data_IF_319435861203
#
_entry.id   IF_319435861203
#
_cell.length_a   1.000
_cell.length_b   1.000
_cell.length_c   1.000
_cell.angle_alpha   90.00
_cell.angle_beta   90.00
_cell.angle_gamma   90.00
#
_symmetry.space_group_name_H-M   'P 1'
#
loop_
_entity.id
_entity.type
_entity.pdbx_description
1 polymer ?
#
# COMPACT_ATOMS: atom_id res chain seq x y z
N UNK A 1 2.14 18.02 -7.99
CA UNK A 1 1.68 17.93 -6.50
C UNK A 1 0.41 16.90 -6.75
N UNK A 2 0.70 15.49 -6.86
CA UNK A 2 -0.02 14.87 -6.35
C UNK A 2 -0.12 14.62 -4.55
N UNK A 3 -1.40 14.63 -3.94
CA UNK A 3 -1.61 14.91 -2.54
C UNK A 3 -1.16 13.26 -2.64
N UNK A 4 0.01 12.93 -1.94
CA UNK A 4 0.50 11.87 -1.51
C UNK A 4 0.11 11.76 0.36
N UNK A 5 -0.94 11.16 0.28
CA UNK A 5 -1.31 10.49 1.98
C UNK A 5 -0.15 10.02 2.59
N UNK A 6 0.81 9.06 1.94
CA UNK A 6 2.17 8.49 2.97
C UNK A 6 2.97 9.29 3.80
N UNK A 7 2.57 10.70 2.79
CA UNK A 7 4.22 11.88 2.96
C UNK A 7 3.35 12.83 4.30
N UNK A 8 1.92 12.24 4.61
CA UNK A 8 1.07 13.38 5.36
C UNK A 8 1.79 13.78 6.48
N UNK A 9 2.87 12.60 7.36
CA UNK A 9 3.95 13.17 8.32
C UNK A 9 4.92 13.99 8.21
N UNK A 10 4.84 14.47 6.66
CA UNK A 10 6.44 15.39 5.89
C UNK A 10 5.54 16.63 5.56
N UNK A 11 4.26 16.51 5.33
CA UNK A 11 4.08 17.57 5.12
C UNK A 11 3.81 18.28 6.43
N UNK A 12 4.73 19.15 7.09
CA UNK A 12 5.56 20.48 7.81
C UNK A 12 4.35 21.54 7.27
N UNK A 13 2.70 21.00 7.45
CA UNK A 13 2.39 22.13 7.68
C UNK A 13 2.01 22.95 9.14
N UNK A 14 3.35 23.85 8.75
CA UNK A 14 3.90 24.50 10.18
C UNK A 14 5.00 23.73 11.24
N UNK A 15 6.16 23.87 9.83
CA UNK A 15 7.22 23.44 10.86
C UNK A 15 8.23 24.24 11.59
N UNK A 16 7.70 25.52 11.98
CA UNK A 16 7.38 26.11 13.08
C UNK A 16 6.81 25.42 14.48
N UNK A 17 6.10 24.37 14.58
CA UNK A 17 5.69 23.66 15.25
C UNK A 17 6.66 23.55 16.52
N UNK A 18 7.96 24.18 16.43
CA UNK A 18 9.05 24.15 17.59
C UNK A 18 9.22 25.18 18.60
N UNK A 19 8.72 26.53 17.63
CA UNK A 19 8.54 27.81 18.32
C UNK A 19 6.97 27.75 19.17
N UNK A 20 7.24 28.53 20.22
CA UNK A 20 5.56 28.86 21.59
C UNK A 20 4.46 29.61 20.25
N UNK A 21 4.66 29.89 19.32
CA UNK A 21 4.15 31.16 18.89
C UNK A 21 3.33 30.37 17.55
N UNK A 22 2.74 29.40 17.15
CA UNK A 22 1.87 28.90 16.34
C UNK A 22 0.55 29.50 16.92
N UNK A 23 -0.31 30.51 16.31
CA UNK A 23 -1.64 30.97 16.98
C UNK A 23 -2.24 30.55 17.00
N UNK A 24 -2.67 29.13 16.10
CA UNK A 24 -3.48 28.41 16.62
C UNK A 24 -3.24 27.32 17.36
N UNK A 25 -1.77 26.72 17.93
CA UNK A 25 -1.67 26.03 19.12
C UNK A 25 -2.25 26.69 20.23
N UNK A 26 -1.83 28.03 20.69
CA UNK A 26 -2.30 28.77 21.81
C UNK A 26 -3.51 29.32 21.49
N UNK A 27 -4.49 29.02 20.48
CA UNK A 27 -6.43 29.20 20.48
C UNK A 27 -6.27 28.07 21.08
N UNK A 28 -5.92 26.65 20.71
CA UNK A 28 -6.49 25.54 21.21
C UNK A 28 -6.37 25.10 22.59
N UNK A 29 -4.59 25.72 23.31
CA UNK A 29 -4.82 25.46 24.43
C UNK A 29 -5.13 26.87 25.60
N UNK A 30 -5.89 27.46 24.44
CA UNK A 30 -6.77 28.48 25.39
C UNK A 30 -8.33 28.19 25.51
N UNK A 31 -8.86 27.46 24.52
CA UNK A 31 -9.71 26.66 24.60
C UNK A 31 -9.64 25.55 25.66
N UNK A 32 -9.03 24.70 25.61
CA UNK A 32 -8.56 23.53 26.84
C UNK A 32 -8.61 24.17 28.19
N UNK A 33 -7.97 25.63 28.23
CA UNK A 33 -8.20 26.23 29.45
C UNK A 33 -9.91 26.70 30.00
N UNK A 34 -10.03 27.14 28.57
CA UNK A 34 -11.68 27.34 29.01
C UNK A 34 -12.78 26.29 29.96
N UNK A 35 -12.47 25.22 28.81
CA UNK A 35 -13.73 24.13 29.42
C UNK A 35 -12.76 23.10 30.62
N UNK A 36 -11.75 23.39 31.22
CA UNK A 36 -10.64 22.46 31.98
C UNK A 36 -11.00 21.10 31.10
N UNK A 37 -10.02 19.98 32.35
CA UNK A 37 -10.67 18.79 31.80
C UNK A 37 -11.86 18.15 31.97
N UNK A 38 -12.73 18.96 30.99
CA UNK A 38 -14.22 18.93 31.11
C UNK A 38 -14.54 17.95 29.51
N UNK A 39 -15.40 17.64 29.73
CA UNK A 39 -16.71 16.76 28.65
C UNK A 39 -16.11 16.87 27.39
N UNK A 40 -15.84 18.59 27.34
CA UNK A 40 -15.44 19.40 26.13
C UNK A 40 -14.88 19.10 25.41
N UNK A 41 -13.43 19.18 26.44
CA UNK A 41 -11.99 18.72 25.90
C UNK A 41 -11.95 16.67 25.60
N UNK A 42 -12.35 16.40 26.68
CA UNK A 42 -12.36 14.80 26.23
C UNK A 42 -13.42 14.22 24.38
N UNK A 43 -13.86 14.96 24.27
CA UNK A 43 -14.51 15.25 23.10
C UNK A 43 -13.51 15.56 21.48
N UNK A 44 -13.14 16.55 22.26
CA UNK A 44 -12.20 16.91 21.16
C UNK A 44 -10.70 16.18 20.92
N UNK A 45 -10.20 15.89 22.08
CA UNK A 45 -9.27 14.57 22.04
C UNK A 45 -9.43 13.31 21.75
N UNK A 46 -11.15 12.62 21.45
CA UNK A 46 -11.16 11.61 20.76
C UNK A 46 -11.52 11.65 19.30
N UNK A 47 -11.93 13.16 18.78
CA UNK A 47 -11.36 13.44 17.65
C UNK A 47 -10.27 13.45 16.81
N UNK A 48 -9.22 13.44 17.89
CA UNK A 48 -7.79 13.55 17.30
C UNK A 48 -7.54 11.94 17.03
N UNK A 49 -8.43 11.16 17.52
CA UNK A 49 -7.88 9.89 17.18
C UNK A 49 -8.34 9.64 15.67
N UNK A 50 -9.30 10.45 15.10
CA UNK A 50 -9.68 10.00 14.24
C UNK A 50 -8.67 11.25 12.64
N UNK A 51 -8.46 10.80 11.73
CA UNK A 51 -8.18 11.34 9.99
C UNK A 51 -8.71 12.29 9.34
N UNK A 52 -10.21 11.98 9.52
CA UNK A 52 -11.41 12.44 8.87
C UNK A 52 -12.57 12.18 10.07
N UNK A 53 -13.87 12.77 9.39
CA UNK A 53 -14.96 12.45 10.33
C UNK A 53 -15.57 10.76 10.81
N UNK A 54 -15.75 11.07 12.53
CA UNK A 54 -15.75 10.21 13.08
C UNK A 54 -17.54 9.79 12.88
N UNK A 55 -17.40 8.72 12.94
CA UNK A 55 -18.58 8.08 12.82
C UNK A 55 -19.57 7.89 14.06
N UNK A 56 -20.61 7.52 14.42
CA UNK A 56 -21.32 7.67 15.65
C UNK A 56 -20.83 6.48 16.38
N UNK A 57 -20.62 5.22 15.45
CA UNK A 57 -20.36 3.70 15.84
C UNK A 57 -19.22 3.70 16.46
N UNK A 58 -17.99 4.40 15.85
CA UNK A 58 -17.01 4.27 15.99
C UNK A 58 -16.48 5.17 17.94
N UNK A 59 -17.30 6.29 17.78
CA UNK A 59 -17.31 7.37 18.89
C UNK A 59 -18.00 6.15 20.13
N UNK A 60 -19.75 5.18 19.74
CA UNK A 60 -19.79 4.35 20.71
C UNK A 60 -19.03 3.33 20.87
N UNK A 61 -18.49 2.85 20.22
CA UNK A 61 -17.67 1.96 20.39
C UNK A 61 -16.20 2.33 21.66
N UNK A 62 -16.03 3.64 21.69
CA UNK A 62 -14.75 4.02 22.00
C UNK A 62 -15.36 3.98 23.66
N UNK A 63 -16.64 5.31 23.80
CA UNK A 63 -17.33 4.98 25.03
C UNK A 63 -17.75 3.79 25.75
N UNK A 64 -17.36 2.58 24.93
CA UNK A 64 -17.69 1.33 25.58
C UNK A 64 -17.12 0.94 27.01
N UNK A 65 -17.95 0.21 28.13
CA UNK A 65 -17.31 -0.03 29.57
C UNK A 65 -16.17 -1.28 28.92
N UNK A 66 -14.90 -0.95 29.50
CA UNK A 66 -14.48 0.23 30.49
C UNK A 66 -14.05 1.04 30.57
N UNK A 67 -13.85 2.70 31.39
CA UNK A 67 -13.65 3.57 30.50
C UNK A 67 -11.99 3.32 30.25
N UNK A 68 -11.81 4.41 29.49
CA UNK A 68 -10.20 4.75 29.28
C UNK A 68 -10.00 5.71 30.37
N UNK A 69 -9.32 5.04 30.91
CA UNK A 69 -8.62 6.63 32.06
C UNK A 69 -7.77 7.77 31.42
N UNK A 70 -8.21 9.16 32.02
CA UNK A 70 -7.71 10.53 31.26
C UNK A 70 -8.31 10.66 29.54
N UNK A 71 -9.30 9.66 28.85
CA UNK A 71 -10.00 10.01 27.91
C UNK A 71 -11.14 9.66 28.01
N UNK A 72 -11.92 9.13 28.41
CA UNK A 72 -13.70 8.57 28.62
C UNK A 72 -14.30 9.29 29.81
N UNK A 73 -13.11 9.39 30.73
CA UNK A 73 -13.89 9.68 32.24
C UNK A 73 -14.91 10.46 32.42
N UNK A 74 -15.02 11.63 31.82
CA UNK A 74 -16.20 12.57 31.80
C UNK A 74 -16.74 12.53 31.38
N UNK A 75 -17.17 11.58 29.89
CA UNK A 75 -18.06 11.03 29.01
C UNK A 75 -18.91 9.95 29.36
N UNK A 76 -18.47 9.38 29.98
CA UNK A 76 -19.16 8.03 29.91
C UNK A 76 -19.67 8.27 31.45
N UNK A 77 -21.15 7.85 30.94
CA UNK A 77 -22.55 8.63 32.34
C UNK A 77 -23.36 9.31 31.81
N UNK A 78 -22.58 10.24 30.94
CA UNK A 78 -23.54 11.43 30.46
C UNK A 78 -24.90 10.70 29.55
N UNK A 79 -26.12 11.51 30.22
CA UNK A 79 -27.16 11.24 29.53
C UNK A 79 -27.25 11.65 27.71
N UNK A 80 -28.74 11.38 27.03
CA UNK A 80 -28.74 11.88 26.08
C UNK A 80 -28.72 13.56 25.70
N UNK A 81 -29.11 14.27 26.84
CA UNK A 81 -29.31 15.42 26.71
C UNK A 81 -28.01 16.38 26.62
N UNK A 82 -27.46 15.67 27.76
CA UNK A 82 -25.87 16.28 28.51
C UNK A 82 -25.00 15.89 27.28
N UNK A 83 -24.71 14.88 26.64
CA UNK A 83 -23.88 14.79 25.40
C UNK A 83 -24.51 15.64 24.53
N UNK A 84 -25.93 16.06 23.90
CA UNK A 84 -26.13 16.94 23.21
C UNK A 84 -25.47 18.46 23.68
N UNK A 85 -25.67 18.42 24.80
CA UNK A 85 -25.39 19.96 25.28
C UNK A 85 -23.70 20.27 24.83
N UNK A 86 -22.38 19.08 25.48
CA UNK A 86 -21.62 19.30 25.07
C UNK A 86 -21.42 19.34 23.57
N UNK A 87 -21.87 18.65 22.64
CA UNK A 87 -21.52 19.15 21.25
C UNK A 87 -22.30 20.18 20.84
N UNK A 88 -23.22 21.02 21.70
CA UNK A 88 -23.78 22.02 21.36
C UNK A 88 -22.40 23.84 21.69
N UNK A 89 -22.43 23.39 22.90
CA UNK A 89 -21.14 24.34 23.29
C UNK A 89 -20.13 23.95 22.42
N UNK A 90 -19.33 23.05 22.04
CA UNK A 90 -18.60 22.96 21.19
C UNK A 90 -19.03 23.61 19.64
N UNK A 91 -19.77 23.41 19.05
CA UNK A 91 -20.49 23.88 17.60
C UNK A 91 -20.85 25.69 18.11
N UNK A 92 -20.80 26.33 19.21
CA UNK A 92 -21.20 27.61 19.34
C UNK A 92 -19.31 27.84 19.30
N UNK A 93 -18.59 27.16 20.00
CA UNK A 93 -16.79 27.86 19.93
C UNK A 93 -16.64 27.86 18.75
N UNK A 94 -17.57 26.76 17.51
CA UNK A 94 -16.62 26.84 16.57
C UNK A 94 -15.44 25.62 16.26
N UNK A 95 -15.73 24.57 17.23
CA UNK A 95 -14.68 23.65 17.47
C UNK A 95 -14.91 22.14 17.30
N UNK A 96 -16.30 22.14 16.83
CA UNK A 96 -17.14 20.99 15.85
C UNK A 96 -17.51 21.71 14.64
N UNK A 97 -17.84 20.84 13.34
CA UNK A 97 -18.71 21.81 12.27
C UNK A 97 -20.03 20.89 12.85
N UNK A 98 -20.94 21.97 11.98
CA UNK A 98 -22.28 21.49 11.67
C UNK A 98 -22.28 20.41 11.18
N UNK A 99 -23.55 19.46 11.55
CA UNK A 99 -24.01 18.26 11.40
C UNK A 99 -24.04 18.07 9.79
N UNK A 100 -23.03 17.25 9.37
CA UNK A 100 -23.63 16.79 7.92
C UNK A 100 -24.99 16.24 7.82
N UNK A 101 -25.75 16.40 6.91
CA UNK A 101 -27.06 16.28 6.61
C UNK A 101 -27.15 14.44 6.23
N UNK A 102 -26.02 13.77 5.26
CA UNK A 102 -26.11 12.47 4.80
C UNK A 102 -25.52 11.62 6.25
N UNK A 103 -24.73 12.52 7.21
CA UNK A 103 -24.40 11.62 8.24
C UNK A 103 -24.37 12.79 9.70
N UNK A 104 -25.68 12.50 10.19
CA UNK A 104 -26.12 13.64 11.28
C UNK A 104 -25.74 13.17 12.40
N UNK A 105 -25.33 11.90 13.15
CA UNK A 105 -24.70 11.50 13.74
C UNK A 105 -23.22 11.67 14.09
N UNK A 106 -22.34 11.30 13.00
CA UNK A 106 -21.11 11.70 12.65
C UNK A 106 -20.51 13.12 13.31
N UNK A 107 -18.91 12.80 13.79
CA UNK A 107 -18.75 13.61 14.46
C UNK A 107 -17.64 14.40 13.59
N UNK A 108 -17.45 15.65 13.20
CA UNK A 108 -16.55 16.22 12.65
C UNK A 108 -15.72 17.72 13.58
N UNK A 109 -14.71 17.64 13.30
CA UNK A 109 -13.66 19.14 13.56
C UNK A 109 -12.81 19.54 12.52
N UNK A 110 -12.58 20.54 12.83
CA UNK A 110 -11.58 21.62 11.37
C UNK A 110 -10.24 20.61 11.89
N UNK A 111 -9.26 20.20 10.82
CA UNK A 111 -8.05 19.46 10.83
C UNK A 111 -7.02 19.81 11.82
N UNK A 112 -6.83 21.53 11.96
CA UNK A 112 -5.61 21.71 13.06
C UNK A 112 -6.64 21.33 14.62
N UNK A 113 -7.79 21.43 14.71
CA UNK A 113 -8.49 21.01 15.91
C UNK A 113 -7.84 19.51 16.15
N UNK A 114 -7.96 18.73 15.04
CA UNK A 114 -7.78 17.03 15.55
C UNK A 114 -6.30 17.18 15.71
N UNK A 115 -5.48 17.36 14.94
CA UNK A 115 -3.71 17.79 14.65
C UNK A 115 -3.49 18.34 16.26
N UNK A 116 -3.60 19.22 16.87
CA UNK A 116 -3.47 19.68 18.23
C UNK A 116 -3.65 18.48 19.23
N UNK A 117 -5.04 17.99 19.17
CA UNK A 117 -5.71 16.77 20.13
C UNK A 117 -4.50 15.29 19.45
N UNK A 118 -4.69 15.27 18.39
CA UNK A 118 -3.95 13.85 18.26
C UNK A 118 -2.78 14.21 18.79
N UNK A 119 -2.09 15.44 18.55
CA UNK A 119 -0.56 15.04 19.38
C UNK A 119 -0.46 15.28 20.72
N UNK A 120 -1.82 16.17 21.27
CA UNK A 120 -1.80 16.18 22.53
C UNK A 120 -1.60 14.26 23.31
N UNK A 121 -2.54 13.92 22.74
CA UNK A 121 -2.99 12.21 23.69
C UNK A 121 -1.62 11.37 23.21
N UNK A 122 -0.69 11.48 21.75
CA UNK A 122 0.17 10.84 21.72
C UNK A 122 1.32 11.18 22.75
N UNK A 123 1.24 12.40 22.59
CA UNK A 123 2.70 13.03 23.71
C UNK A 123 2.60 13.24 25.16
N UNK A 124 1.24 13.83 26.14
CA UNK A 124 0.94 13.76 27.11
C UNK A 124 -0.08 12.49 27.59
N UNK A 125 -0.95 11.86 27.41
CA UNK A 125 -1.56 10.65 27.44
C UNK A 125 -1.33 9.43 26.76
N UNK A 126 0.09 8.97 26.72
CA UNK A 126 0.05 7.89 25.74
C UNK A 126 -0.65 6.82 26.20
N UNK A 127 -0.80 6.56 27.34
CA UNK A 127 -1.88 5.06 27.84
C UNK A 127 -2.84 5.35 27.01
N UNK A 128 -3.54 6.43 27.40
CA UNK A 128 -4.83 6.48 26.16
C UNK A 128 -5.06 6.24 25.11
N UNK A 129 -3.77 6.70 24.78
CA UNK A 129 -3.70 6.99 23.22
C UNK A 129 -3.72 5.86 22.51
N UNK A 130 -2.82 4.94 23.50
CA UNK A 130 -3.26 3.26 23.41
C UNK A 130 -4.37 2.33 23.23
N UNK A 131 -4.68 2.75 24.21
CA UNK A 131 -5.82 2.20 25.09
C UNK A 131 -7.39 2.43 23.91
N UNK A 132 -7.08 3.63 23.61
CA UNK A 132 -7.84 4.17 22.35
C UNK A 132 -8.03 3.40 21.30
N UNK A 133 -6.73 3.67 20.94
CA UNK A 133 -6.45 3.15 19.27
C UNK A 133 -6.85 1.59 19.38
N UNK A 134 -6.17 0.96 20.36
CA UNK A 134 -6.44 -0.55 20.59
C UNK A 134 -7.80 -1.23 20.77
N UNK A 135 -8.94 -0.01 21.02
CA UNK A 135 -10.41 -0.25 20.98
C UNK A 135 -10.44 0.08 19.47
N UNK A 136 -10.50 0.82 18.68
CA UNK A 136 -10.68 1.37 17.55
C UNK A 136 -10.09 0.13 16.98
N UNK A 137 -9.25 -0.52 16.89
CA UNK A 137 -8.36 -1.40 16.40
C UNK A 137 -9.48 -2.45 16.49
N UNK A 138 -9.45 -3.11 17.56
CA UNK A 138 -11.05 -4.14 17.95
C UNK A 138 -11.90 -3.77 17.06
N UNK A 139 -12.84 -2.73 16.96
CA UNK A 139 -13.81 -2.64 16.69
C UNK A 139 -14.06 -2.67 15.23
N UNK A 140 -12.78 -1.78 14.52
CA UNK A 140 -12.89 -1.99 13.02
C UNK A 140 -12.29 -3.46 12.48
N UNK A 141 -11.46 -4.19 13.45
CA UNK A 141 -11.33 -5.73 12.94
C UNK A 141 -12.86 -6.69 12.78
N UNK A 142 -13.61 -6.58 13.88
CA UNK A 142 -14.82 -7.61 13.84
C UNK A 142 -16.12 -6.80 14.29
N UNK A 143 -16.37 -5.65 14.18
CA UNK A 143 -17.82 -5.20 14.69
C UNK A 143 -19.20 -4.92 14.36
N UNK A 144 -18.86 -5.99 13.01
CA UNK A 144 -19.75 -6.24 11.97
C UNK A 144 -19.50 -6.13 10.11
N UNK A 145 -18.20 -5.85 10.36
CA UNK A 145 -17.97 -5.86 8.84
C UNK A 145 -17.55 -7.36 8.00
N UNK A 146 -17.84 -7.60 6.74
CA UNK A 146 -17.55 -7.93 6.18
C UNK A 146 -15.73 -8.85 6.31
N UNK A 147 -15.51 -10.24 6.63
CA UNK A 147 -14.23 -10.64 6.63
C UNK A 147 -13.22 -10.71 6.01
N UNK A 148 -13.98 -10.94 4.37
CA UNK A 148 -13.01 -10.69 3.05
C UNK A 148 -14.04 -10.04 2.01
N UNK A 149 -14.08 -8.73 2.38
CA UNK A 149 -14.53 -7.97 1.60
C UNK A 149 -13.77 -7.34 0.31
N UNK A 150 -14.62 -7.79 -0.99
CA UNK A 150 -14.33 -7.62 -2.47
C UNK A 150 -14.29 -6.32 -2.91
N UNK A 151 -14.46 -5.08 -2.51
CA UNK A 151 -14.17 -4.12 -3.00
C UNK A 151 -13.30 -2.96 -1.97
N UNK A 152 -13.03 -1.79 -3.07
CA UNK A 152 -12.25 -1.28 -2.32
C UNK A 152 -12.95 -0.13 -1.21
N UNK A 153 -14.09 0.22 -1.32
CA UNK A 153 -14.46 0.61 0.07
C UNK A 153 -14.76 -0.21 0.81
N UNK A 154 -15.12 -1.43 0.70
CA UNK A 154 -15.26 -3.09 1.90
C UNK A 154 -13.95 -2.90 2.66
N UNK A 155 -12.92 -2.91 2.09
CA UNK A 155 -11.58 -3.01 2.58
C UNK A 155 -11.06 -1.76 3.62
N UNK A 156 -12.11 -0.52 3.42
CA UNK A 156 -11.96 0.73 4.09
C UNK A 156 -11.77 0.55 5.38
N UNK A 157 -12.52 0.19 6.42
CA UNK A 157 -12.80 -0.35 8.03
C UNK A 157 -11.13 -1.47 7.87
N UNK A 158 -10.39 -2.21 7.39
CA UNK A 158 -9.25 -2.96 7.07
C UNK A 158 -8.39 -2.10 7.07
N UNK A 159 -8.29 -1.50 6.50
CA UNK A 159 -7.11 -0.02 6.59
C UNK A 159 -7.20 0.73 7.69
N UNK A 160 -8.19 0.98 8.08
CA UNK A 160 -8.73 1.65 9.53
C UNK A 160 -8.20 1.12 10.94
N UNK A 161 -8.40 -0.47 10.72
CA UNK A 161 -8.11 -1.47 11.26
C UNK A 161 -6.25 -1.44 11.85
N UNK A 162 -5.78 -1.06 10.52
CA UNK A 162 -4.48 -1.97 9.99
C UNK A 162 -3.95 -0.25 11.16
N UNK A 163 -3.85 0.77 10.66
CA UNK A 163 -3.83 2.21 11.61
C UNK A 163 -3.73 2.30 12.76
N UNK A 164 -5.47 2.01 13.13
CA UNK A 164 -5.34 2.10 14.82
C UNK A 164 -4.57 0.90 15.33
N UNK A 165 -4.58 -0.27 15.02
CA UNK A 165 -3.45 -1.56 15.27
C UNK A 165 -2.07 -0.70 15.56
N UNK A 166 -1.48 -0.76 14.60
CA UNK A 166 0.00 0.37 14.57
C UNK A 166 0.02 1.30 15.34
N UNK A 167 -0.81 2.15 15.41
CA UNK A 167 -1.02 3.26 16.80
C UNK A 167 -1.20 3.14 17.88
N UNK A 168 -1.75 1.57 18.22
CA UNK A 168 -1.89 1.25 19.57
C UNK A 168 -0.36 0.15 20.04
N UNK A 169 0.42 0.15 19.04
CA UNK A 169 1.64 -0.48 18.94
C UNK A 169 1.26 -1.99 18.54
N UNK A 170 0.12 -2.61 18.08
CA UNK A 170 -0.03 -3.46 18.01
C UNK A 170 0.20 -4.11 16.69
N UNK A 171 1.71 -4.13 16.02
CA UNK A 171 1.84 -4.02 14.40
C UNK A 171 1.65 -5.33 13.98
N UNK A 172 2.47 -6.56 15.11
CA UNK A 172 2.39 -7.82 14.70
C UNK A 172 1.15 -8.42 14.41
N UNK A 173 0.17 -7.61 15.68
CA UNK A 173 -1.06 -7.90 15.18
C UNK A 173 -1.86 -8.00 14.20
N UNK A 174 -1.87 -6.44 13.81
CA UNK A 174 -2.34 -5.89 12.52
C UNK A 174 -1.60 -6.07 10.97
N UNK A 175 -0.66 -6.67 10.96
CA UNK A 175 0.09 -6.95 9.81
C UNK A 175 -0.59 -8.86 10.00
N UNK A 176 -0.53 -9.50 10.90
CA UNK A 176 -0.65 -11.19 10.46
C UNK A 176 -1.91 -11.43 10.80
N UNK A 177 -3.18 -10.34 11.46
CA UNK A 177 -4.18 -10.76 11.56
C UNK A 177 -5.36 -9.54 10.67
N UNK A 178 -5.16 -8.30 9.88
CA UNK A 178 -5.39 -8.09 9.04
C UNK A 178 -5.19 -7.55 7.89
N UNK A 179 -3.59 -6.86 7.81
CA UNK A 179 -3.32 -6.82 6.49
C UNK A 179 -2.65 -7.85 5.50
N UNK A 180 -2.35 -9.24 6.25
CA UNK A 180 -1.81 -10.06 5.04
C UNK A 180 -2.85 -10.83 4.79
N UNK A 181 -3.62 -11.19 5.57
CA UNK A 181 -4.77 -12.33 5.39
C UNK A 181 -6.46 -12.09 5.01
N UNK A 182 -6.37 -10.79 5.38
CA UNK A 182 -7.54 -9.71 4.89
C UNK A 182 -7.99 -8.86 3.99
N UNK A 183 -7.05 -8.41 4.08
CA UNK A 183 -5.97 -7.14 2.56
C UNK A 183 -5.72 -8.21 1.69
N UNK A 184 -4.08 -8.27 1.78
CA UNK A 184 -3.85 -8.85 0.68
C UNK A 184 -4.06 -10.47 0.34
N UNK A 185 -4.76 -11.10 0.97
CA UNK A 185 -5.19 -12.28 1.32
C UNK A 185 -3.85 -13.29 1.04
N UNK A 186 -2.86 -13.15 1.65
CA UNK A 186 -1.73 -13.85 1.28
C UNK A 186 -0.89 -13.48 -0.33
N UNK A 187 -0.63 -14.80 -0.53
CA UNK A 187 0.28 -14.80 -1.95
C UNK A 187 -1.50 -14.72 -3.42
N UNK A 188 -1.94 -14.42 -2.70
CA UNK A 188 -3.00 -14.08 -3.55
C UNK A 188 -2.70 -12.34 -4.05
N UNK A 189 -2.72 -11.50 -2.81
CA UNK A 189 -1.54 -9.76 -3.25
C UNK A 189 -3.08 -9.60 -3.69
N UNK A 190 -4.56 -9.51 -3.28
CA UNK A 190 -5.84 -8.98 -3.73
C UNK A 190 -5.97 -7.79 -3.59
N UNK A 191 -5.56 -6.87 -2.42
CA UNK A 191 -5.63 -5.70 -2.40
C UNK A 191 -5.37 -5.03 -3.76
N UNK A 192 -3.70 -5.26 -4.54
CA UNK A 192 -3.28 -4.78 -5.40
C UNK A 192 -3.54 -5.50 -6.98
N UNK A 193 -3.59 -6.80 -6.76
CA UNK A 193 -3.34 -7.82 -7.97
C UNK A 193 -5.26 -7.59 -8.32
N UNK A 194 -5.80 -7.07 -7.57
CA UNK A 194 -7.57 -7.14 -8.15
C UNK A 194 -8.03 -6.04 -8.19
N UNK A 195 -8.03 -5.04 -7.35
CA UNK A 195 -8.28 -3.94 -6.81
C UNK A 195 -7.57 -2.34 -7.34
N UNK A 196 -5.85 -2.76 -7.86
CA UNK A 196 -5.12 -1.86 -7.63
C UNK A 196 -4.76 -0.87 -6.49
N UNK A 197 -5.25 -1.57 -5.35
CA UNK A 197 -4.92 -0.31 -4.31
C UNK A 197 -3.86 -0.37 -3.88
N UNK A 198 -2.98 0.03 -4.28
CA UNK A 198 -1.53 0.53 -4.34
C UNK A 198 -1.31 1.58 -3.29
N UNK A 199 -2.26 2.70 -3.73
CA UNK A 199 -1.95 4.11 -3.07
C UNK A 199 -2.77 3.31 -1.16
N UNK A 200 -3.86 3.07 -1.09
CA UNK A 200 -4.32 2.34 0.03
C UNK A 200 -3.23 1.62 1.02
N UNK A 201 -2.67 0.69 0.42
CA UNK A 201 -1.82 -0.47 0.80
C UNK A 201 -0.66 0.64 1.51
N UNK A 202 -0.28 1.20 0.47
CA UNK A 202 1.11 2.36 0.87
C UNK A 202 0.69 3.17 1.98
N UNK A 203 -0.86 3.46 2.33
CA UNK A 203 -1.12 4.80 3.54
C UNK A 203 -0.90 3.31 4.70
N UNK A 204 -1.68 2.45 4.61
CA UNK A 204 -1.45 1.54 5.60
C UNK A 204 0.14 0.71 6.18
N UNK A 205 0.47 0.76 5.03
CA UNK A 205 2.19 -0.52 5.05
C UNK A 205 3.10 0.99 5.56
N UNK A 206 2.82 2.34 5.65
CA UNK A 206 3.94 3.37 6.50
C UNK A 206 3.15 3.62 7.92
N UNK A 207 2.40 3.16 8.95
CA UNK A 207 2.51 3.07 9.66
C UNK A 207 3.10 1.62 10.92
N UNK A 208 3.58 0.99 9.58
CA UNK A 208 4.93 0.06 10.66
C UNK A 208 6.05 0.69 10.15
N UNK A 209 6.69 2.13 9.80
CA UNK A 209 7.49 2.64 9.94
C UNK A 209 7.76 3.64 11.25
N UNK A 210 9.10 3.31 11.77
CA UNK A 210 9.49 4.46 12.72
C UNK A 210 9.91 5.42 11.83
N UNK A 211 10.83 5.43 10.89
CA UNK A 211 11.44 5.97 9.78
C UNK A 211 11.46 5.54 8.52
N UNK A 212 10.48 6.29 8.02
CA UNK A 212 9.96 6.03 6.53
C UNK A 212 10.68 5.33 5.64
N UNK A 213 10.28 3.93 5.52
CA UNK A 213 11.14 3.32 4.13
C UNK A 213 12.50 2.87 4.63
N UNK A 214 12.68 3.34 5.64
CA UNK A 214 14.07 2.48 6.27
C UNK A 214 14.08 1.95 7.62
N UNK A 215 13.20 2.15 8.25
CA UNK A 215 13.77 1.52 10.06
C UNK A 215 11.95 1.01 10.11
N UNK A 216 11.59 -0.18 10.10
CA UNK A 216 10.29 -0.93 10.47
C UNK A 216 10.47 -0.47 11.98
N UNK A 217 8.84 -0.64 12.65
CA UNK A 217 8.40 -0.30 14.36
C UNK A 217 9.38 -1.88 14.47
N UNK A 218 9.80 -1.80 15.91
CA UNK A 218 9.89 -2.80 16.52
C UNK A 218 9.10 -3.98 17.28
N UNK A 219 9.73 -4.82 17.55
CA UNK A 219 8.63 -5.86 17.93
C UNK A 219 8.32 -7.10 16.65
N UNK A 220 8.61 -6.40 15.31
CA UNK A 220 8.16 -7.09 14.35
C UNK A 220 9.54 -8.23 13.85
N UNK A 221 9.24 -9.62 13.91
CA UNK A 221 9.94 -10.22 13.07
C UNK A 221 10.80 -10.26 12.11
N UNK A 222 11.84 -10.74 11.54
CA UNK A 222 12.58 -10.87 10.42
C UNK A 222 11.94 -10.90 8.89
N UNK A 223 11.16 -11.91 9.38
CA UNK A 223 9.72 -11.96 8.28
C UNK A 223 9.05 -11.20 8.04
N UNK A 224 8.58 -10.66 9.36
CA UNK A 224 7.30 -9.50 9.14
C UNK A 224 8.09 -8.37 8.84
N UNK A 225 9.24 -7.94 9.20
CA UNK A 225 9.77 -6.91 8.56
C UNK A 225 9.92 -6.99 7.12
N UNK A 226 10.39 -7.86 6.85
CA UNK A 226 11.20 -7.93 5.05
C UNK A 226 10.27 -7.85 4.41
N UNK A 227 8.56 -8.52 4.56
CA UNK A 227 7.44 -8.59 4.43
C UNK A 227 6.94 -6.99 4.13
N UNK A 228 6.86 -6.29 4.87
CA UNK A 228 6.03 -4.99 5.50
C UNK A 228 7.35 -3.79 3.93
N UNK A 229 8.80 -4.08 4.33
CA UNK A 229 9.42 -3.40 3.02
C UNK A 229 9.43 -3.48 2.08
N UNK A 230 9.24 -5.52 1.52
CA UNK A 230 9.01 -5.38 0.48
C UNK A 230 7.37 -4.82 -0.34
N UNK A 231 6.59 -5.29 0.76
CA UNK A 231 5.01 -4.40 0.23
C UNK A 231 5.33 -3.09 -0.29
N UNK A 232 5.83 -2.26 0.94
CA UNK A 232 6.38 -1.16 0.46
C UNK A 232 6.97 -0.44 -0.80
N UNK A 233 8.11 -1.26 -0.99
CA UNK A 233 8.58 -1.02 -2.27
C UNK A 233 7.90 -1.33 -3.36
N UNK A 234 7.20 -2.19 -3.86
CA UNK A 234 6.03 -2.80 -4.52
C UNK A 234 5.12 -1.37 -4.89
N UNK A 235 4.54 -1.14 -3.52
CA UNK A 235 3.90 -0.06 -3.81
C UNK A 235 4.03 1.33 -4.58
N UNK A 236 5.49 1.65 -3.96
CA UNK A 236 6.19 2.68 -4.17
C UNK A 236 6.49 2.58 -5.82
N UNK A 237 7.07 1.67 -6.39
CA UNK A 237 7.06 1.54 -7.90
C UNK A 237 6.19 1.47 -8.89
N UNK A 238 4.97 0.57 -8.29
CA UNK A 238 3.91 0.92 -9.06
C UNK A 238 3.39 2.57 -9.25
N UNK A 239 3.22 3.18 -8.07
CA UNK A 239 3.00 4.56 -7.59
C UNK A 239 4.33 5.64 -8.94
N UNK A 240 5.72 5.32 -9.24
CA UNK A 240 6.19 5.44 -10.18
C UNK A 240 7.47 6.53 -8.98
N UNK A 241 6.92 6.16 -7.75
CA UNK A 241 7.78 6.88 -6.38
C UNK A 241 9.40 5.96 -6.33
N UNK A 242 10.12 5.33 -7.74
CA UNK A 242 11.18 4.56 -7.57
C UNK A 242 12.26 4.80 -6.78
N UNK A 243 12.59 6.17 -6.68
CA UNK A 243 13.68 6.62 -5.70
C UNK A 243 13.35 5.82 -4.37
N UNK A 244 12.04 6.03 -3.24
CA UNK A 244 12.01 6.06 -2.04
C UNK A 244 12.00 4.43 -2.39
N UNK A 245 11.10 3.63 -3.49
CA UNK A 245 10.96 2.00 -3.19
C UNK A 245 12.69 1.51 -3.35
N UNK A 246 13.63 2.31 -3.45
CA UNK A 246 14.89 1.65 -3.73
C UNK A 246 15.40 1.50 -2.27
N UNK A 247 14.88 2.23 -1.84
CA UNK A 247 15.71 2.03 0.00
C UNK A 247 14.67 0.64 0.64
N UNK A 248 13.47 0.92 0.28
CA UNK A 248 12.93 -0.40 1.24
C UNK A 248 13.04 -1.53 0.70
N UNK A 249 12.84 -1.58 -0.92
CA UNK A 249 13.48 -2.71 -1.76
C UNK A 249 15.00 -3.38 -1.24
N UNK A 250 15.91 -2.68 -1.08
CA UNK A 250 17.27 -2.87 -0.61
C UNK A 250 17.26 -3.67 0.72
N UNK A 251 16.24 -3.00 1.77
CA UNK A 251 16.27 -3.50 3.40
C UNK A 251 15.30 -4.84 2.91
N UNK A 252 14.92 -5.31 2.07
CA UNK A 252 14.36 -6.39 2.12
C UNK A 252 14.92 -7.57 1.35
N UNK A 253 16.06 -7.10 0.21
CA UNK A 253 16.79 -8.20 -0.38
C UNK A 253 18.06 -8.41 0.72
N UNK A 254 18.44 -7.54 1.69
CA UNK A 254 19.36 -7.71 2.49
C UNK A 254 19.19 -8.76 3.72
N UNK A 255 17.67 -8.62 3.59
CA UNK A 255 17.02 -9.48 4.97
C UNK A 255 16.20 -10.94 4.44
N UNK A 256 15.83 -10.41 2.99
CA UNK A 256 15.97 -12.23 1.94
C UNK A 256 17.04 -13.11 1.93
N UNK A 257 18.27 -12.36 1.74
CA UNK A 257 19.42 -13.11 1.60
C UNK A 257 20.14 -13.37 2.82
N UNK A 258 19.90 -13.07 4.19
CA UNK A 258 20.28 -12.80 5.50
C UNK A 258 19.69 -14.36 5.40
N UNK A 259 18.43 -14.67 5.48
CA UNK A 259 17.52 -15.67 5.78
C UNK A 259 17.17 -16.49 5.06
N UNK A 260 18.07 -16.96 4.33
CA UNK A 260 17.73 -18.08 2.69
C UNK A 260 16.49 -17.65 2.18
N UNK A 261 15.75 -16.78 2.38
CA UNK A 261 14.44 -16.47 1.72
C UNK A 261 14.75 -16.20 0.29
N UNK A 262 14.91 -17.15 -0.46
CA UNK A 262 15.37 -16.99 -1.93
C UNK A 262 14.03 -16.53 -3.03
N UNK A 263 12.55 -16.90 -2.45
CA UNK A 263 11.90 -16.57 -3.44
C UNK A 263 11.64 -14.61 -2.95
N UNK A 264 12.07 -14.31 -2.10
CA UNK A 264 11.94 -12.98 -1.46
C UNK A 264 13.27 -11.85 -2.09
N UNK A 265 14.73 -12.73 -1.85
CA UNK A 265 15.52 -12.14 -2.70
C UNK A 265 15.44 -12.18 -4.31
N UNK A 266 14.58 -12.95 -4.88
CA UNK A 266 14.46 -12.93 -6.21
C UNK A 266 13.23 -11.67 -6.27
N UNK A 267 12.37 -11.45 -6.03
CA UNK A 267 11.17 -10.78 -5.86
C UNK A 267 11.69 -9.13 -5.58
N UNK A 268 12.22 -9.18 -4.42
CA UNK A 268 12.90 -7.64 -4.34
C UNK A 268 14.41 -7.09 -4.98
N UNK A 269 14.87 -7.94 -6.19
CA UNK A 269 15.97 -8.00 -7.14
C UNK A 269 15.51 -7.98 -8.16
N UNK A 270 13.89 -8.52 -8.39
CA UNK A 270 13.19 -7.88 -9.53
C UNK A 270 12.57 -6.74 -9.87
N UNK A 271 12.22 -6.07 -8.49
CA UNK A 271 11.97 -4.62 -8.46
C UNK A 271 12.74 -3.61 -8.50
N UNK A 272 14.19 -3.96 -7.84
CA UNK A 272 15.06 -2.78 -7.88
C UNK A 272 15.92 -3.04 -9.05
N UNK A 273 15.46 -4.00 -9.78
CA UNK A 273 15.87 -4.08 -11.09
C UNK A 273 15.13 -2.93 -12.21
N UNK A 274 13.86 -3.12 -12.03
CA UNK A 274 13.12 -2.11 -12.32
C UNK A 274 13.51 -0.99 -12.11
N UNK A 275 13.17 -0.64 -11.09
CA UNK A 275 13.49 0.97 -10.12
C UNK A 275 15.16 1.91 -11.12
N UNK A 276 15.72 0.34 -11.02
CA UNK A 276 16.96 1.10 -11.55
C UNK A 276 16.72 1.47 -13.33
N UNK A 277 16.08 0.72 -13.75
CA UNK A 277 15.96 1.08 -15.21
C UNK A 277 15.06 2.10 -15.65
N UNK A 278 13.85 2.28 -14.83
CA UNK A 278 13.24 3.64 -14.73
C UNK A 278 13.95 4.79 -14.30
N UNK A 279 15.10 4.71 -13.94
CA UNK A 279 15.82 5.69 -13.66
C UNK A 279 16.87 5.65 -14.92
N UNK A 280 16.85 5.10 -15.89
CA UNK A 280 17.84 4.82 -16.63
C UNK A 280 19.27 4.38 -16.46
N UNK A 281 19.24 4.23 -15.30
CA UNK A 281 20.56 2.83 -14.89
C UNK A 281 20.55 1.75 -15.05
N UNK A 282 21.06 1.66 -16.39
CA UNK A 282 21.05 0.35 -16.85
C UNK A 282 22.37 -0.61 -16.38
N UNK A 283 23.16 -0.13 -15.65
CA UNK A 283 24.36 -0.84 -15.05
C UNK A 283 23.89 -1.54 -13.86
N UNK A 284 23.17 -0.82 -12.99
CA UNK A 284 22.34 -1.73 -11.97
C UNK A 284 21.00 -2.16 -12.33
N UNK A 285 20.27 -1.66 -13.37
CA UNK A 285 19.41 -3.09 -13.83
C UNK A 285 19.57 -4.37 -14.07
N UNK A 286 20.61 -4.28 -14.77
CA UNK A 286 21.41 -5.85 -15.36
C UNK A 286 21.87 -6.32 -14.05
N UNK A 287 22.70 -5.69 -13.17
CA UNK A 287 23.40 -6.25 -11.86
C UNK A 287 21.93 -7.29 -11.18
N UNK A 288 20.79 -6.27 -10.79
CA UNK A 288 19.54 -7.06 -10.11
C UNK A 288 18.68 -7.55 -10.57
N UNK A 289 18.84 -7.85 -12.08
CA UNK A 289 17.85 -8.86 -12.96
C UNK A 289 19.04 -10.16 -13.12
N UNK A 290 20.12 -10.13 -12.81
CA UNK A 290 20.73 -11.14 -12.83
C UNK A 290 20.74 -11.92 -11.82
N UNK A 291 20.98 -11.17 -10.40
CA UNK A 291 21.04 -11.54 -9.51
C UNK A 291 19.25 -11.89 -8.85
N UNK A 292 18.36 -11.58 -9.52
CA UNK A 292 16.95 -12.10 -9.54
C UNK A 292 17.02 -13.32 -9.75
N UNK A 293 17.46 -13.49 -11.44
CA UNK A 293 17.45 -14.81 -12.08
C UNK A 293 18.23 -16.27 -11.42
N UNK A 294 19.37 -15.56 -10.61
CA UNK A 294 20.05 -16.22 -9.90
C UNK A 294 19.46 -16.95 -8.48
N UNK A 295 18.98 -16.13 -7.79
CA UNK A 295 18.31 -16.41 -7.00
C UNK A 295 16.99 -16.87 -7.23
N UNK A 296 16.57 -16.85 -7.66
CA UNK A 296 14.98 -17.81 -8.93
C UNK A 296 15.53 -19.31 -9.45
N UNK A 297 16.31 -19.50 -9.53
CA UNK A 297 17.06 -20.66 -10.05
C UNK A 297 17.24 -21.22 -8.76
N UNK A 298 17.46 -21.24 -7.60
CA UNK A 298 17.10 -22.07 -6.04
C UNK A 298 16.53 -22.88 -5.97
N UNK A 299 17.10 -24.20 -5.31
CA UNK A 299 15.33 -25.09 -4.74
C UNK A 299 14.38 -24.40 -4.21
N UNK A 300 13.25 -25.02 -4.35
CA UNK A 300 11.62 -24.37 -3.73
C UNK A 300 11.52 -22.96 -3.62
N UNK A 301 12.27 -22.29 -4.76
CA UNK A 301 11.83 -20.62 -5.73
C UNK A 301 10.22 -21.28 -6.37
N UNK A 302 9.01 -21.11 -6.54
CA UNK A 302 8.26 -21.07 -6.83
C UNK A 302 8.79 -20.60 -8.54
N UNK A 303 7.98 -21.08 -9.49
CA UNK A 303 8.28 -21.31 -10.66
C UNK A 303 7.57 -20.26 -11.37
N UNK A 304 6.94 -19.82 -10.71
CA UNK A 304 5.83 -18.43 -11.14
C UNK A 304 6.89 -17.13 -11.09
N UNK A 305 7.73 -17.19 -10.13
CA UNK A 305 9.01 -16.81 -9.52
C UNK A 305 10.01 -16.05 -10.68
N UNK A 306 10.54 -17.89 -10.87
CA UNK A 306 11.45 -17.92 -11.96
C UNK A 306 11.25 -17.52 -12.87
N UNK A 307 9.88 -17.40 -13.62
CA UNK A 307 9.41 -16.99 -14.90
C UNK A 307 9.02 -15.36 -14.92
N UNK A 308 8.87 -15.11 -13.91
CA UNK A 308 9.24 -13.20 -13.84
C UNK A 308 10.84 -12.81 -13.37
N UNK A 309 11.43 -13.67 -13.03
CA UNK A 309 12.59 -13.04 -12.91
C UNK A 309 13.81 -13.36 -14.30
N UNK A 310 13.17 -14.04 -15.09
CA UNK A 310 14.40 -14.43 -16.35
C UNK A 310 13.51 -13.18 -17.39
N UNK A 311 11.71 -13.26 -17.38
CA UNK A 311 11.48 -11.84 -18.14
C UNK A 311 12.05 -10.89 -17.51
N UNK A 312 12.01 -10.33 -16.88
CA UNK A 312 12.60 -8.88 -16.34
C UNK A 312 14.22 -9.07 -16.80
N UNK A 313 14.75 -10.11 -16.69
CA UNK A 313 16.19 -9.88 -17.30
C UNK A 313 16.29 -9.55 -18.77
N UNK A 314 15.39 -10.59 -19.49
CA UNK A 314 15.35 -10.62 -20.65
C UNK A 314 14.72 -9.44 -21.24
N UNK A 315 13.90 -8.30 -20.83
CA UNK A 315 13.79 -6.57 -20.94
C UNK A 315 14.72 -5.93 -20.58
N UNK A 316 15.50 -6.42 -19.52
CA UNK A 316 16.68 -5.22 -19.04
C UNK A 316 17.89 -5.05 -20.42
N UNK A 317 18.35 -6.38 -20.61
CA UNK A 317 18.90 -6.65 -21.95
C UNK A 317 18.35 -6.36 -23.27
N UNK A 318 17.00 -6.35 -23.88
CA UNK A 318 16.44 -5.75 -24.66
C UNK A 318 16.83 -4.26 -24.35
N UNK A 319 16.52 -3.47 -23.00
CA UNK A 319 16.54 -2.04 -23.71
C UNK A 319 17.91 -1.71 -23.31
N UNK A 320 19.20 -2.39 -23.21
CA UNK A 320 20.42 -2.49 -23.63
C UNK A 320 20.82 -2.84 -24.76
N UNK A 321 20.14 -3.09 -25.80
CA UNK A 321 20.67 -3.69 -26.96
C UNK A 321 21.05 -4.97 -27.12
N UNK A 322 21.06 -5.75 -26.04
CA UNK A 322 21.60 -7.01 -26.14
C UNK A 322 21.23 -8.36 -26.70
N UNK A 323 20.36 -8.23 -27.45
CA UNK A 323 19.30 -9.04 -28.26
C UNK A 323 19.25 -10.10 -28.05
N UNK A 324 20.45 -10.72 -28.43
CA UNK A 324 20.95 -12.54 -28.11
C UNK A 324 20.15 -13.16 -27.12
N UNK A 325 21.08 -12.44 -26.35
CA UNK A 325 20.71 -12.93 -24.82
C UNK A 325 19.72 -12.41 -24.37
N UNK A 326 18.48 -10.81 -24.82
CA UNK A 326 17.29 -11.05 -24.23
C UNK A 326 16.21 -12.05 -25.13
N UNK A 327 16.49 -12.24 -25.96
CA UNK A 327 16.09 -13.68 -26.82
C UNK A 327 15.97 -14.89 -25.90
N UNK A 328 17.04 -15.29 -25.46
CA UNK A 328 17.69 -16.64 -24.84
C UNK A 328 17.19 -16.82 -23.02
N UNK A 329 16.50 -15.37 -23.01
CA UNK A 329 16.47 -14.90 -21.09
C UNK A 329 14.30 -15.17 -21.40
N UNK A 330 13.73 -14.54 -22.54
CA UNK A 330 12.40 -14.67 -23.10
C UNK A 330 12.25 -16.17 -23.35
N UNK A 331 12.77 -16.46 -23.78
CA UNK A 331 12.99 -18.36 -24.12
C UNK A 331 12.60 -18.85 -23.00
N UNK A 332 13.56 -18.61 -22.17
CA UNK A 332 13.70 -19.47 -20.72
C UNK A 332 12.76 -18.90 -19.56
N UNK A 333 11.92 -18.12 -19.72
CA UNK A 333 11.14 -17.66 -18.77
C UNK A 333 10.01 -18.57 -19.54
N UNK A 334 9.71 -18.48 -20.68
CA UNK A 334 8.22 -19.00 -21.21
C UNK A 334 8.73 -20.92 -21.34
N UNK A 335 9.90 -21.11 -21.49
CA UNK A 335 10.33 -22.74 -21.35
C UNK A 335 9.28 -23.44 -19.48
N UNK A 336 9.56 -22.17 -18.86
CA UNK A 336 9.71 -22.46 -17.14
C UNK A 336 8.14 -22.34 -17.14
N UNK A 337 7.50 -21.34 -18.00
CA UNK A 337 5.95 -21.10 -18.02
C UNK A 337 5.35 -22.55 -18.38
N UNK A 338 5.65 -22.88 -19.46
CA UNK A 338 5.21 -24.54 -20.21
C UNK A 338 5.39 -25.38 -18.88
N UNK A 339 6.31 -25.50 -17.85
CA UNK A 339 6.28 -26.45 -17.07
C UNK A 339 5.59 -25.85 -15.89
N UNK A 340 5.16 -24.97 -15.29
CA UNK A 340 4.74 -24.46 -14.63
C UNK A 340 2.81 -24.46 -14.17
N UNK A 341 2.39 -24.11 -15.36
CA UNK A 341 1.26 -23.80 -15.70
C UNK A 341 1.06 -24.30 -17.58
N UNK A 342 0.32 -25.71 -17.63
CA UNK A 342 0.29 -25.96 -18.85
C UNK A 342 -1.01 -25.83 -19.63
N UNK A 343 -2.09 -25.22 -18.69
CA UNK A 343 -3.34 -24.45 -19.00
C UNK A 343 -2.93 -23.15 -20.09
N UNK A 344 -2.01 -22.57 -19.53
CA UNK A 344 -1.34 -21.21 -19.46
C UNK A 344 -0.09 -21.49 -19.97
N UNK A 345 0.54 -21.89 -21.12
CA UNK A 345 1.84 -22.34 -21.28
C UNK A 345 2.63 -21.02 -22.13
N UNK A 346 1.74 -19.95 -22.79
CA UNK A 346 2.60 -18.08 -22.44
C UNK A 346 2.96 -17.78 -22.09
N UNK A 347 3.81 -16.76 -21.58
CA UNK A 347 3.98 -15.50 -20.66
C UNK A 347 2.71 -14.63 -21.56
N UNK A 348 2.25 -14.26 -19.78
CA UNK A 348 1.43 -13.26 -20.10
C UNK A 348 1.30 -12.17 -19.01
N UNK A 349 0.62 -11.68 -18.79
CA UNK A 349 0.58 -10.60 -17.46
C UNK A 349 1.51 -9.47 -17.98
N UNK A 350 2.46 -9.15 -16.90
CA UNK A 350 3.46 -8.43 -16.74
C UNK A 350 5.03 -8.99 -18.22
N UNK A 351 5.16 -10.39 -17.59
CA UNK A 351 6.09 -10.91 -18.63
C UNK A 351 5.35 -11.00 -20.03
N UNK A 352 4.48 -11.27 -20.29
CA UNK A 352 3.66 -11.03 -21.54
C UNK A 352 4.18 -9.70 -22.41
N UNK A 353 3.52 -8.75 -21.68
CA UNK A 353 4.01 -7.72 -22.06
C UNK A 353 4.95 -7.67 -22.80
N UNK A 354 6.50 -7.82 -21.54
CA UNK A 354 7.64 -7.65 -21.33
C UNK A 354 8.35 -8.13 -23.15
N UNK A 355 7.51 -9.93 -23.37
CA UNK A 355 7.95 -10.14 -24.20
C UNK A 355 7.64 -9.72 -25.65
N UNK A 356 6.03 -9.41 -25.52
CA UNK A 356 5.52 -8.64 -26.74
C UNK A 356 6.33 -7.61 -27.32
N UNK A 357 6.72 -6.69 -26.29
CA UNK A 357 7.38 -5.40 -26.69
C UNK A 357 8.85 -5.59 -27.33
N UNK A 358 9.58 -6.65 -27.09
CA UNK A 358 10.50 -7.22 -27.72
C UNK A 358 10.49 -7.86 -29.00
N UNK A 359 9.34 -8.11 -28.81
CA UNK A 359 8.96 -9.45 -30.72
C UNK A 359 8.81 -7.93 -31.23
N UNK A 360 7.84 -7.14 -31.25
CA UNK A 360 7.55 -5.68 -31.80
C UNK A 360 8.59 -5.14 -32.24
N UNK A 361 9.33 -5.17 -31.52
CA UNK A 361 10.84 -4.13 -31.75
C UNK A 361 11.64 -4.99 -32.93
N UNK A 362 12.13 -6.18 -32.57
CA UNK A 362 12.79 -6.94 -33.79
C UNK A 362 11.88 -7.36 -34.51
N UNK A 363 10.88 -7.05 -35.00
CA UNK A 363 9.86 -7.51 -36.05
C UNK A 363 9.90 -5.93 -36.71
N UNK A 364 10.12 -5.09 -36.03
CA UNK A 364 10.26 -3.90 -36.90
C UNK A 364 12.09 -3.57 -37.65
N UNK A 365 12.86 -3.91 -36.75
CA UNK A 365 14.25 -3.84 -36.60
C UNK A 365 14.45 -5.29 -37.99
N UNK A 366 13.95 -5.87 -38.26
CA UNK A 366 14.03 -7.29 -39.43
C UNK A 366 13.16 -6.64 -40.01
N UNK A 367 12.18 -5.95 -40.27
CA UNK A 367 11.09 -5.50 -41.76
C UNK A 367 11.44 -5.43 -43.22
N UNK A 368 12.88 -5.12 -43.24
CA UNK A 368 13.83 -4.56 -44.49
C UNK A 368 13.88 -6.26 -44.96
N UNK A 369 14.21 -7.01 -44.49
CA UNK A 369 14.83 -8.43 -43.80
C UNK A 369 13.98 -9.48 -44.41
N UNK A 370 12.85 -9.11 -43.84
CA UNK A 370 11.86 -10.69 -43.89
C UNK A 370 11.00 -10.04 -45.33
N UNK A 371 10.63 -11.34 -45.91
CA UNK A 371 9.86 -11.46 -46.93
C UNK A 371 8.00 -10.77 -46.57
N UNK A 372 7.37 -10.64 -47.52
CA UNK A 372 5.96 -10.15 -47.04
C UNK A 372 5.40 -11.33 -46.58
N UNK A 373 5.83 -12.67 -46.66
CA UNK A 373 4.77 -13.59 -45.90
C UNK A 373 5.52 -13.86 -44.62
N UNK A 374 7.13 -13.88 -44.31
CA UNK A 374 7.27 -14.15 -43.14
C UNK A 374 7.03 -12.94 -41.84
N UNK A 375 7.22 -11.53 -42.50
CA UNK A 375 6.35 -10.50 -41.98
C UNK A 375 4.83 -10.73 -41.29
N UNK A 376 3.90 -10.89 -42.10
CA UNK A 376 2.56 -11.10 -41.73
C UNK A 376 2.40 -12.34 -41.08
N UNK A 377 3.48 -13.57 -41.12
CA UNK A 377 3.19 -14.85 -40.04
C UNK A 377 3.72 -14.48 -38.56
N UNK A 378 5.24 -13.57 -38.53
CA UNK A 378 5.43 -13.03 -37.41
C UNK A 378 4.39 -12.03 -36.59
N UNK A 379 4.07 -11.16 -37.36
CA UNK A 379 2.64 -10.12 -36.85
C UNK A 379 1.10 -11.25 -36.78
N UNK A 380 1.31 -12.31 -37.35
CA UNK A 380 0.63 -12.89 -36.86
C UNK A 380 0.44 -13.48 -35.59
N UNK A 381 1.46 -14.32 -35.27
CA UNK A 381 2.12 -14.81 -34.32
C UNK A 381 2.24 -13.82 -32.52
N UNK A 382 2.54 -12.82 -33.19
CA UNK A 382 2.16 -11.63 -32.14
C UNK A 382 1.08 -11.10 -31.77
N UNK A 383 0.23 -11.02 -32.43
CA UNK A 383 -1.48 -10.28 -32.25
C UNK A 383 -1.76 -12.04 -31.36
N UNK A 384 -2.13 -13.05 -32.00
CA UNK A 384 -2.50 -14.16 -31.19
C UNK A 384 -1.42 -14.62 -29.81
N UNK A 385 -1.07 -14.06 -29.52
CA UNK A 385 -0.42 -14.22 -28.34
C UNK A 385 -0.83 -13.04 -26.78
N UNK A 386 -0.80 -12.11 -27.58
CA UNK A 386 -1.40 -10.69 -27.12
C UNK A 386 -3.03 -11.16 -27.11
N UNK A 387 -3.63 -11.34 -27.94
CA UNK A 387 -5.41 -11.72 -27.72
C UNK A 387 -5.61 -12.85 -26.51
N UNK A 388 -4.52 -13.52 -26.46
CA UNK A 388 -4.17 -14.89 -25.65
C UNK A 388 -4.51 -14.51 -24.30
N UNK A 389 -3.55 -13.42 -23.86
CA UNK A 389 -3.53 -12.51 -22.90
C UNK A 389 -4.42 -12.41 -22.59
N UNK A 390 -4.91 -11.38 -23.11
CA UNK A 390 -5.84 -10.55 -22.85
C UNK A 390 -7.14 -11.66 -22.71
N UNK A 391 -7.63 -12.37 -23.05
CA UNK A 391 -8.95 -13.46 -22.63
C UNK A 391 -8.52 -13.85 -21.10
N UNK A 392 -7.22 -14.54 -20.74
CA UNK A 392 -6.82 -15.04 -19.51
C UNK A 392 -6.84 -13.72 -18.00
N UNK A 393 -6.73 -12.57 -18.97
CA UNK A 393 -7.25 -11.27 -17.93
C UNK A 393 -8.35 -11.17 -17.74
N UNK A 394 -9.18 -10.90 -18.26
CA UNK A 394 -10.31 -10.93 -18.72
C UNK A 394 -11.05 -12.12 -18.01
N UNK A 395 -11.35 -13.42 -18.11
CA UNK A 395 -11.34 -14.66 -16.81
C UNK A 395 -11.24 -14.45 -15.48
N UNK A 396 -9.57 -13.74 -15.13
CA UNK A 396 -9.23 -13.26 -13.99
C UNK A 396 -9.77 -12.33 -13.38
N UNK A 397 -10.40 -11.41 -13.72
CA UNK A 397 -10.71 -10.08 -13.73
C UNK A 397 -9.82 -9.20 -13.22
N UNK A 398 -8.27 -9.05 -13.97
CA UNK A 398 -7.25 -8.62 -13.91
C UNK A 398 -7.35 -7.62 -14.38
N UNK A 399 -6.72 -6.16 -14.44
CA UNK A 399 -6.45 -5.81 -15.38
C UNK A 399 -5.40 -5.92 -16.53
N UNK A 400 -5.58 -5.71 -17.97
CA UNK A 400 -4.51 -6.43 -18.92
C UNK A 400 -3.72 -5.16 -19.22
N UNK A 401 -2.16 -4.98 -18.96
CA UNK A 401 -1.27 -4.22 -19.31
C UNK A 401 -0.63 -4.10 -20.90
N UNK A 402 -1.30 -5.03 -21.93
CA UNK A 402 -1.35 -5.74 -23.33
C UNK A 402 -2.34 -4.78 -23.82
N UNK A 403 -3.68 -4.68 -23.74
CA UNK A 403 -4.57 -3.52 -24.39
C UNK A 403 -4.39 -2.39 -25.52
N UNK A 404 -2.47 -2.22 -25.56
CA UNK A 404 -2.46 -1.45 -26.30
C UNK A 404 -2.47 -1.28 -27.63
N UNK A 405 -2.04 -2.60 -28.00
CA UNK A 405 -1.64 -3.25 -28.94
C UNK A 405 -2.78 -4.31 -30.11
N UNK A 406 -3.66 -4.21 -29.28
CA UNK A 406 -5.00 -5.50 -30.12
C UNK A 406 -6.03 -4.09 -30.66
N UNK A 407 -5.72 -2.69 -30.19
CA UNK A 407 -7.21 -2.20 -30.60
C UNK A 407 -7.20 -1.49 -31.69
N UNK A 408 -5.78 -1.37 -32.53
CA UNK A 408 -5.53 -0.87 -33.92
C UNK A 408 -6.05 -1.66 -35.40
N UNK A 409 -6.33 -3.00 -34.83
CA UNK A 409 -7.29 -3.69 -35.73
C UNK A 409 -8.92 -4.03 -36.41
N UNK A 410 -9.09 -2.64 -36.26
CA UNK A 410 -10.56 -2.28 -36.69
C UNK A 410 -10.62 -0.46 -37.38
N UNK A 411 -9.97 -0.86 -38.68
CA UNK A 411 -9.59 0.07 -39.17
C UNK A 411 -9.53 0.15 -40.74
#
# INVERSE_FOLDING_TARGET
MGGDVSRRCEITMLDDWSEPDGHAWRVMASYERWFGNGPEVAVLRLLGLFDRMASEDAIAALLREPKIPELTDTLTGLNERQWLQVLRRLRQAGLLTHPNPKFPHALDAHPLVREYYHHQLREVYPAAWRAAHQRLYLYYQDAGWEAMPSTLEGLGPLYDAVVHGCLAGCHREALRQVFQPRIRRHEQNFSIEQLGAFGADLSALSHFFESMWSRVAPGLEADEARFVFHAAGECLNALGRVTEAEEAMRKALALACQHEDWAMAATASAALSESSRARSDFPNALHFAKASASHAEQPHVPMVIQVKSHAFLGFVLHWMGHDREAEAAFHRAEQVQQLADLERPLLHAVPGYMYCEWLLDQLEIRTSQLTSERFRQAWHDLCRRAEQALIWAEHDGRPCDIGLLVRHEVA
#
